data_IF_565316254280
#
_entry.id   IF_565316254280
#
_cell.length_a   1.000
_cell.length_b   1.000
_cell.length_c   1.000
_cell.angle_alpha   90.00
_cell.angle_beta   90.00
_cell.angle_gamma   90.00
#
_symmetry.space_group_name_H-M   'P 1'
#
loop_
_entity.id
_entity.type
_entity.pdbx_description
1 polymer ?
#
# COMPACT_ATOMS: atom_id res chain seq x y z
N UNK A 1 -10.42 23.44 27.67
CA UNK A 1 -10.91 24.02 26.56
C UNK A 1 -10.78 22.83 25.43
N UNK A 2 -11.47 22.53 24.75
CA UNK A 2 -11.82 21.53 23.75
C UNK A 2 -11.32 21.94 23.04
N UNK A 3 -10.08 21.22 21.86
CA UNK A 3 -9.30 21.65 21.03
C UNK A 3 -10.26 21.40 19.75
N UNK A 4 -10.70 22.34 19.13
CA UNK A 4 -11.44 22.82 17.50
C UNK A 4 -10.18 22.09 16.27
N UNK A 5 -10.59 20.79 16.21
CA UNK A 5 -9.36 20.17 14.98
C UNK A 5 -10.52 20.98 13.71
N UNK A 6 -9.53 21.53 12.87
CA UNK A 6 -9.86 21.71 11.74
C UNK A 6 -9.89 20.82 10.70
N UNK A 7 -10.34 19.99 9.83
CA UNK A 7 -10.24 19.38 8.77
C UNK A 7 -10.37 20.66 7.57
N UNK A 8 -9.27 21.05 7.01
CA UNK A 8 -8.84 22.20 5.76
C UNK A 8 -9.70 20.98 4.69
N UNK A 9 -10.49 21.10 4.14
CA UNK A 9 -11.15 20.27 2.88
C UNK A 9 -10.55 21.14 1.92
N UNK A 10 -9.51 20.98 1.13
CA UNK A 10 -8.83 21.43 0.02
C UNK A 10 -10.42 21.74 -1.07
N UNK A 11 -10.93 22.52 -1.04
CA UNK A 11 -12.11 22.04 -2.16
C UNK A 11 -11.64 23.25 -3.61
N UNK A 12 -10.71 21.97 -4.34
CA UNK A 12 -10.69 22.18 -5.62
C UNK A 12 -12.04 22.54 -6.60
N UNK A 13 -12.45 23.62 -6.94
CA UNK A 13 -13.34 24.30 -7.97
C UNK A 13 -13.65 23.11 -9.18
N UNK A 14 -14.11 22.60 -9.15
CA UNK A 14 -14.23 21.58 -10.03
C UNK A 14 -15.49 21.49 -10.84
N UNK A 15 -15.98 21.98 -11.91
CA UNK A 15 -17.15 21.73 -12.53
C UNK A 15 -17.58 20.60 -13.25
N UNK A 16 -18.48 20.28 -12.53
CA UNK A 16 -19.90 19.20 -13.23
C UNK A 16 -20.18 19.14 -13.98
N UNK A 17 -20.20 17.73 -14.68
CA UNK A 17 -21.09 17.13 -15.43
C UNK A 17 -21.19 15.88 -16.01
N UNK A 18 -22.42 15.72 -15.78
CA UNK A 18 -23.06 13.80 -15.31
C UNK A 18 -22.99 13.77 -16.83
N UNK A 19 -23.26 12.28 -16.96
CA UNK A 19 -23.66 11.36 -18.03
C UNK A 19 -23.55 9.87 -17.91
N UNK A 20 -24.46 9.37 -18.49
CA UNK A 20 -25.12 8.03 -18.06
C UNK A 20 -24.51 6.87 -18.84
N UNK A 21 -24.43 5.66 -18.61
CA UNK A 21 -24.36 4.05 -19.61
C UNK A 21 -23.88 4.36 -20.41
N UNK A 22 -23.85 2.59 -20.80
CA UNK A 22 -23.29 1.73 -22.00
C UNK A 22 -22.80 0.40 -21.61
N UNK A 23 -23.20 -0.46 -21.17
CA UNK A 23 -22.40 -2.17 -21.22
C UNK A 23 -22.16 -2.63 -22.52
N UNK A 24 -21.03 -3.53 -22.38
CA UNK A 24 -22.05 -5.16 -23.15
C UNK A 24 -20.24 -6.09 -22.74
N UNK A 25 -20.82 -7.32 -22.42
CA UNK A 25 -19.75 -8.21 -22.13
C UNK A 25 -19.23 -8.43 -23.29
N UNK A 26 -17.71 -8.79 -23.43
CA UNK A 26 -16.77 -9.66 -24.60
C UNK A 26 -15.57 -10.36 -23.99
N UNK A 27 -15.96 -11.77 -23.53
CA UNK A 27 -14.63 -12.75 -23.63
C UNK A 27 -13.29 -12.22 -22.89
N UNK A 28 -12.88 -12.86 -22.67
CA UNK A 28 -11.67 -13.61 -21.45
C UNK A 28 -10.44 -13.24 -21.79
N UNK A 29 -10.11 -12.25 -22.95
CA UNK A 29 -8.50 -12.75 -23.51
C UNK A 29 -8.29 -10.73 -23.55
N UNK A 30 -9.19 -9.88 -23.38
CA UNK A 30 -8.89 -8.55 -23.42
C UNK A 30 -9.28 -7.85 -22.15
N UNK A 31 -9.23 -9.07 -21.37
CA UNK A 31 -9.70 -8.18 -19.52
C UNK A 31 -8.32 -7.73 -18.82
N UNK A 32 -7.03 -8.21 -19.19
CA UNK A 32 -5.98 -7.83 -18.35
C UNK A 32 -5.56 -6.40 -19.15
N UNK A 33 -5.84 -6.03 -20.40
CA UNK A 33 -5.12 -4.75 -20.72
C UNK A 33 -5.79 -3.44 -20.61
N UNK A 34 -5.21 -2.42 -20.33
CA UNK A 34 -5.48 -1.14 -20.35
C UNK A 34 -5.84 -0.71 -21.94
N UNK A 35 -7.54 -0.65 -22.07
CA UNK A 35 -8.02 -0.22 -23.29
C UNK A 35 -8.20 1.52 -23.69
N UNK A 36 -7.81 2.40 -22.56
CA UNK A 36 -8.11 3.77 -22.59
C UNK A 36 -6.52 4.64 -24.15
N UNK A 37 -6.95 5.20 -24.52
CA UNK A 37 -5.98 5.85 -24.86
C UNK A 37 -5.03 6.37 -24.19
N UNK A 38 -3.78 6.48 -24.76
CA UNK A 38 -2.46 6.64 -24.52
C UNK A 38 -2.23 7.99 -24.01
N UNK A 39 -3.09 9.00 -24.14
CA UNK A 39 -2.92 10.37 -23.98
C UNK A 39 -4.01 10.55 -22.79
N UNK A 40 -4.99 9.55 -22.30
CA UNK A 40 -5.43 9.48 -21.31
C UNK A 40 -5.46 9.19 -20.52
N UNK A 41 -4.62 8.05 -20.59
CA UNK A 41 -4.04 7.43 -19.61
C UNK A 41 -2.27 8.42 -18.37
N UNK A 42 -1.93 8.62 -20.21
CA UNK A 42 -0.45 9.63 -19.43
C UNK A 42 -1.36 11.34 -18.27
N UNK A 43 -2.44 11.44 -18.85
CA UNK A 43 -2.96 12.49 -18.92
C UNK A 43 -3.68 12.51 -17.39
N UNK A 44 -4.10 11.57 -17.55
CA UNK A 44 -4.70 10.88 -15.77
C UNK A 44 -3.42 10.64 -15.01
N UNK A 45 -2.19 10.43 -14.93
CA UNK A 45 -1.14 10.24 -14.76
C UNK A 45 -0.70 12.04 -14.12
N UNK A 46 -0.95 12.31 -15.04
CA UNK A 46 -0.28 13.81 -14.81
C UNK A 46 -1.05 14.78 -14.01
N UNK A 47 -1.92 14.49 -14.33
CA UNK A 47 -2.73 15.33 -13.48
C UNK A 47 -3.04 15.02 -11.98
N UNK A 48 -2.64 13.86 -11.38
CA UNK A 48 -2.82 13.22 -10.21
C UNK A 48 -1.15 13.47 -9.63
N UNK A 49 -0.06 13.71 -10.73
CA UNK A 49 1.22 13.84 -9.93
C UNK A 49 1.64 15.94 -9.69
N UNK A 50 0.54 16.56 -10.65
CA UNK A 50 0.08 17.83 -10.26
C UNK A 50 -0.57 18.06 -9.01
N UNK A 51 -1.42 17.29 -8.12
CA UNK A 51 -1.73 17.32 -7.10
C UNK A 51 -1.04 17.23 -6.09
N UNK A 52 -0.05 16.36 -6.12
CA UNK A 52 1.15 15.96 -5.50
C UNK A 52 2.01 17.40 -5.41
N UNK A 53 2.02 17.52 -6.62
CA UNK A 53 3.11 18.70 -6.69
C UNK A 53 2.66 19.90 -5.51
N UNK A 54 1.42 20.16 -5.48
CA UNK A 54 0.72 21.09 -5.39
C UNK A 54 0.35 20.88 -3.86
N UNK A 55 0.61 19.66 -3.54
CA UNK A 55 0.64 19.44 -1.91
C UNK A 55 1.99 19.66 -1.69
N UNK A 56 2.86 19.23 -2.26
CA UNK A 56 4.16 19.63 -1.83
C UNK A 56 4.37 20.96 -1.74
N UNK A 57 4.35 21.40 -2.38
CA UNK A 57 4.48 23.36 -2.75
C UNK A 57 3.87 23.60 -1.32
N UNK A 58 2.67 23.52 -1.25
CA UNK A 58 2.13 24.08 0.35
C UNK A 58 2.43 23.68 1.32
N UNK A 59 2.87 22.52 1.56
CA UNK A 59 4.14 22.12 2.92
C UNK A 59 5.87 22.46 2.55
N UNK A 60 5.71 23.19 2.07
CA UNK A 60 7.38 23.32 1.49
C UNK A 60 6.93 25.32 1.86
N UNK A 61 5.96 25.75 1.99
CA UNK A 61 5.32 27.45 2.11
C UNK A 61 4.41 27.43 3.21
N UNK A 62 4.48 26.33 4.17
CA UNK A 62 3.56 26.38 5.27
C UNK A 62 3.55 27.94 5.86
N UNK A 63 4.35 28.39 5.95
CA UNK A 63 4.57 29.79 7.12
C UNK A 63 3.87 30.67 6.17
N UNK A 64 3.63 30.88 4.95
CA UNK A 64 2.95 31.41 3.94
C UNK A 64 1.62 31.38 3.65
N UNK A 65 1.35 30.09 3.86
CA UNK A 65 0.02 29.69 3.82
C UNK A 65 -0.79 29.75 4.75
N UNK A 66 -0.13 30.06 5.94
CA UNK A 66 -0.84 29.97 7.77
C UNK A 66 0.08 30.73 8.73
N UNK A 67 0.33 32.42 8.20
CA UNK A 67 1.17 33.15 8.95
C UNK A 67 0.34 33.20 10.10
N UNK A 68 1.49 33.77 11.39
CA UNK A 68 1.55 34.65 12.26
C UNK A 68 1.44 33.33 13.36
N UNK A 69 2.02 32.33 13.24
CA UNK A 69 2.51 31.06 13.99
C UNK A 69 4.41 31.44 14.44
N UNK A 70 4.24 31.11 16.10
CA UNK A 70 5.45 31.45 16.52
C UNK A 70 6.67 30.59 16.04
N UNK A 71 6.08 29.29 15.57
CA UNK A 71 6.62 28.02 15.36
C UNK A 71 6.21 26.98 14.60
N UNK A 72 6.09 26.14 13.79
CA UNK A 72 5.63 25.49 12.77
C UNK A 72 6.57 23.67 13.29
N UNK A 73 5.46 22.95 13.17
CA UNK A 73 5.63 21.24 13.19
C UNK A 73 4.93 21.15 12.31
N UNK A 74 6.30 20.21 11.22
CA UNK A 74 5.85 20.20 9.99
C UNK A 74 5.68 18.80 10.58
N UNK A 75 4.80 17.24 10.13
CA UNK A 75 5.10 16.09 10.31
C UNK A 75 4.60 14.97 9.11
N UNK A 76 5.38 15.23 8.08
CA UNK A 76 4.61 14.82 6.73
C UNK A 76 5.22 13.13 6.24
N UNK A 77 4.33 12.15 6.02
CA UNK A 77 4.52 10.97 5.12
C UNK A 77 5.45 11.56 3.55
N UNK A 78 6.09 11.52 2.73
CA UNK A 78 6.49 10.91 1.47
C UNK A 78 5.12 11.02 1.09
N UNK A 79 5.54 11.79 -0.31
CA UNK A 79 3.99 12.37 -1.08
C UNK A 79 4.62 11.47 -2.48
N UNK A 80 4.08 10.63 -2.82
CA UNK A 80 4.26 9.41 -3.85
C UNK A 80 3.19 8.48 -4.14
N UNK A 81 2.92 8.26 -5.45
CA UNK A 81 2.38 7.26 -5.45
C UNK A 81 3.22 6.27 -7.15
N UNK A 82 2.36 4.95 -6.74
CA UNK A 82 2.88 4.26 -8.12
C UNK A 82 1.88 4.32 -9.69
N UNK A 83 2.12 4.76 -10.09
CA UNK A 83 1.20 5.31 -11.72
C UNK A 83 0.89 3.88 -12.00
N UNK A 84 0.67 2.60 -11.73
CA UNK A 84 0.21 1.63 -12.43
C UNK A 84 -0.97 0.92 -11.73
N UNK A 85 -0.57 1.35 -9.97
CA UNK A 85 -1.51 1.27 -9.14
C UNK A 85 -2.43 1.97 -9.44
N UNK A 86 -2.42 3.97 -9.98
CA UNK A 86 -3.48 4.63 -10.34
C UNK A 86 -4.46 4.54 -11.61
N UNK A 87 -3.19 3.79 -12.30
CA UNK A 87 -4.46 3.57 -13.55
C UNK A 87 -5.25 2.16 -14.00
N UNK A 88 -4.98 0.95 -12.50
CA UNK A 88 -5.29 -0.23 -12.51
C UNK A 88 -6.66 0.31 -11.58
N UNK A 89 -6.42 0.99 -10.63
CA UNK A 89 -7.84 1.45 -10.10
C UNK A 89 -9.02 1.87 -11.41
N UNK A 90 -8.75 2.90 -11.77
CA UNK A 90 -9.21 3.84 -12.63
C UNK A 90 -9.93 2.95 -13.63
N UNK A 91 -9.20 2.14 -13.92
CA UNK A 91 -9.14 0.93 -15.55
C UNK A 91 -10.43 0.45 -14.34
N UNK A 92 -10.29 -0.53 -13.62
CA UNK A 92 -10.89 -0.98 -12.43
C UNK A 92 -12.22 -0.43 -12.36
N UNK A 93 -12.11 1.07 -11.86
CA UNK A 93 -13.56 1.54 -11.69
C UNK A 93 -14.65 1.91 -12.52
N UNK A 94 -14.02 2.14 -13.78
CA UNK A 94 -14.69 2.38 -15.44
C UNK A 94 -14.63 1.56 -16.07
N UNK A 95 -14.62 0.27 -15.32
CA UNK A 95 -15.18 -0.75 -16.25
C UNK A 95 -14.19 -1.18 -17.30
N UNK A 96 -12.88 -0.71 -17.38
CA UNK A 96 -11.92 -0.89 -18.69
C UNK A 96 -11.26 0.52 -19.45
N UNK A 97 -12.21 1.33 -19.80
CA UNK A 97 -11.96 2.03 -20.56
C UNK A 97 -12.60 3.81 -20.37
N UNK A 98 -11.72 4.54 -19.66
CA UNK A 98 -11.84 6.10 -19.47
C UNK A 98 -10.96 7.32 -20.20
N UNK A 99 -12.05 8.31 -20.07
CA UNK A 99 -10.95 9.60 -20.84
C UNK A 99 -10.84 10.41 -19.69
N UNK A 100 -9.53 10.95 -19.91
CA UNK A 100 -9.15 12.24 -18.84
C UNK A 100 -10.07 12.94 -18.07
N UNK A 101 -10.95 13.46 -19.18
CA UNK A 101 -12.19 13.89 -18.48
C UNK A 101 -13.23 13.40 -17.52
N UNK A 102 -13.52 12.14 -18.21
CA UNK A 102 -14.57 11.45 -17.26
C UNK A 102 -13.66 11.22 -15.84
N UNK A 103 -12.53 11.22 -15.69
CA UNK A 103 -11.54 10.65 -14.38
C UNK A 103 -11.24 11.81 -13.29
N UNK A 104 -12.01 12.61 -13.28
CA UNK A 104 -11.49 14.14 -12.93
C UNK A 104 -11.46 13.71 -11.46
N UNK A 105 -12.96 13.65 -11.06
CA UNK A 105 -13.76 13.60 -9.90
C UNK A 105 -12.95 12.08 -9.04
N UNK A 106 -12.64 11.07 -9.85
CA UNK A 106 -11.70 9.87 -9.14
C UNK A 106 -10.89 10.09 -8.74
N UNK A 107 -9.83 10.91 -9.58
CA UNK A 107 -8.72 11.54 -9.19
C UNK A 107 -8.77 12.19 -7.89
N UNK A 108 -9.77 13.45 -7.49
CA UNK A 108 -9.61 13.82 -6.74
C UNK A 108 -10.56 13.15 -5.48
N UNK A 109 -11.19 12.17 -5.17
CA UNK A 109 -11.63 11.12 -4.37
C UNK A 109 -10.68 9.94 -3.99
N UNK A 110 -9.91 9.51 -5.08
CA UNK A 110 -8.77 9.14 -4.71
C UNK A 110 -7.52 9.48 -3.86
N UNK A 111 -7.50 10.90 -4.09
CA UNK A 111 -6.17 11.72 -3.47
C UNK A 111 -6.36 12.52 -2.45
N UNK A 112 -7.99 12.42 -2.28
CA UNK A 112 -8.18 12.90 -0.54
C UNK A 112 -8.37 11.30 0.55
N UNK A 113 -8.61 10.55 -0.36
CA UNK A 113 -8.36 9.01 0.57
C UNK A 113 -6.87 8.75 1.15
N UNK A 114 -5.96 9.17 -0.45
CA UNK A 114 -4.46 8.78 -0.14
C UNK A 114 -3.71 9.61 1.02
N UNK A 115 -4.29 11.09 0.82
CA UNK A 115 -3.24 11.82 1.57
C UNK A 115 -4.36 12.58 2.98
N UNK A 116 -4.31 12.23 3.83
CA UNK A 116 -4.76 13.11 4.88
C UNK A 116 -3.91 13.76 5.65
N UNK A 117 -4.62 15.24 5.57
CA UNK A 117 -3.45 16.43 5.96
C UNK A 117 -4.28 17.04 7.45
N UNK A 118 -3.44 17.00 8.04
CA UNK A 118 -4.51 17.51 9.09
C UNK A 118 -3.51 19.09 9.51
N UNK A 119 -4.10 20.04 10.34
CA UNK A 119 -3.35 21.16 10.42
C UNK A 119 -4.28 21.78 12.22
N UNK A 120 -3.22 21.50 13.50
CA UNK A 120 -3.73 22.11 14.36
C UNK A 120 -3.39 23.11 15.05
N UNK A 121 -3.77 24.03 15.35
CA UNK A 121 -3.26 25.27 16.84
C UNK A 121 -3.20 24.63 18.37
N UNK A 122 -1.91 24.66 18.62
CA UNK A 122 -1.53 24.74 20.03
C UNK A 122 -1.13 26.41 20.78
N UNK A 123 -1.61 26.70 21.47
CA UNK A 123 -1.29 28.11 22.15
C UNK A 123 -0.76 27.38 23.63
N UNK A 124 -0.07 27.58 23.71
CA UNK A 124 1.12 27.69 25.07
C UNK A 124 1.30 28.88 25.80
N UNK A 125 0.98 29.17 27.03
CA UNK A 125 1.49 30.43 27.83
C UNK A 125 3.18 30.42 28.07
N UNK A 126 3.79 31.17 27.50
CA UNK A 126 5.33 31.32 27.93
C UNK A 126 5.72 32.64 28.47
N UNK A 127 6.60 32.90 29.12
CA UNK A 127 6.96 34.01 30.27
C UNK A 127 8.28 34.63 29.32
N UNK A 128 8.04 35.91 29.89
CA UNK A 128 9.48 37.30 28.86
C UNK A 128 9.78 37.97 30.12
N UNK A 129 11.00 37.93 30.24
CA UNK A 129 11.86 38.86 31.17
C UNK A 129 11.66 40.37 30.66
N UNK A 130 10.40 41.02 31.54
CA UNK A 130 10.44 42.41 31.06
C UNK A 130 11.38 43.54 32.11
N UNK A 131 11.98 44.43 31.85
CA UNK A 131 12.74 45.04 33.04
C UNK A 131 11.88 46.49 33.25
N UNK A 132 11.65 46.82 34.33
CA UNK A 132 10.40 47.95 34.64
C UNK A 132 11.15 48.87 35.98
N UNK A 133 10.62 50.02 35.64
CA UNK A 133 11.54 51.45 36.57
C UNK A 133 10.49 51.62 37.85
N UNK A 134 10.89 51.23 38.72
CA UNK A 134 9.96 51.97 39.96
C UNK A 134 10.31 53.37 39.83
N UNK A 135 9.03 53.63 41.15
CA UNK A 135 9.25 55.18 41.32
C UNK A 135 10.19 55.89 41.48
N UNK A 136 11.21 55.66 42.21
CA UNK A 136 12.93 56.31 43.03
C UNK A 136 13.61 55.50 41.78
N UNK A 137 13.33 55.34 40.28
CA UNK A 137 13.86 55.21 39.61
C UNK A 137 15.43 54.04 39.54
N UNK A 138 15.02 53.00 39.94
CA UNK A 138 15.75 52.07 40.35
C UNK A 138 14.95 50.92 39.20
N UNK A 139 15.86 49.99 38.64
CA UNK A 139 15.59 48.79 37.63
C UNK A 139 15.22 47.29 38.43
N UNK A 140 14.09 47.21 38.36
CA UNK A 140 13.45 45.60 38.67
C UNK A 140 12.92 44.49 37.28
N UNK A 141 12.88 43.07 37.36
CA UNK A 141 12.78 42.67 36.26
C UNK A 141 11.08 41.87 36.53
N UNK A 142 9.95 41.90 36.24
CA UNK A 142 8.86 41.30 36.20
C UNK A 142 9.02 40.43 34.77
N UNK A 143 8.19 38.94 35.08
CA UNK A 143 7.96 37.72 34.23
C UNK A 143 6.68 38.24 33.78
N UNK A 144 6.40 38.67 32.09
CA UNK A 144 4.97 38.91 31.65
C UNK A 144 5.03 37.37 31.14
N UNK A 145 2.84 37.44 31.23
CA UNK A 145 2.98 36.46 30.43
C UNK A 145 2.71 36.63 28.73
N UNK A 146 2.95 35.84 28.10
CA UNK A 146 2.26 35.84 26.46
C UNK A 146 1.92 34.15 25.72
N UNK A 147 0.68 35.15 24.98
CA UNK A 147 0.81 33.70 24.32
C UNK A 147 1.81 33.24 23.22
N UNK A 148 1.98 32.08 23.06
CA UNK A 148 3.09 31.52 21.96
C UNK A 148 2.17 30.44 21.31
N UNK A 149 2.04 30.51 19.67
CA UNK A 149 1.62 29.87 19.04
C UNK A 149 2.30 28.70 18.26
N UNK A 150 2.15 27.86 18.15
CA UNK A 150 2.62 26.86 17.57
C UNK A 150 1.44 25.87 16.26
N UNK A 151 1.84 25.97 15.08
CA UNK A 151 0.82 25.40 14.21
C UNK A 151 1.75 24.11 13.63
N UNK A 152 1.01 22.72 14.08
CA UNK A 152 1.21 21.42 13.99
C UNK A 152 0.51 20.97 12.87
N UNK A 153 1.34 20.56 11.35
CA UNK A 153 0.76 19.85 10.34
C UNK A 153 1.11 18.72 10.34
N UNK A 154 0.17 17.67 10.49
CA UNK A 154 0.52 16.29 10.07
C UNK A 154 -0.02 15.56 8.59
N UNK A 155 1.07 15.19 7.70
CA UNK A 155 0.53 14.36 6.45
C UNK A 155 0.62 13.57 6.95
N UNK A 156 -0.54 12.44 6.53
CA UNK A 156 -0.49 11.09 6.42
C UNK A 156 -0.69 10.19 4.78
N UNK A 157 0.39 9.61 4.42
CA UNK A 157 0.13 9.11 2.87
C UNK A 157 -0.43 7.58 3.69
N UNK A 158 -1.71 7.26 3.29
CA UNK A 158 -2.17 6.07 3.14
C UNK A 158 -1.99 5.12 2.38
N UNK A 159 -1.09 4.96 1.44
CA UNK A 159 -0.51 4.88 -0.12
C UNK A 159 -1.58 4.10 -0.67
N UNK A 160 -1.76 4.46 -1.98
CA UNK A 160 -2.87 4.81 -2.63
C UNK A 160 -3.05 2.91 -3.29
N UNK A 161 -2.29 1.73 -3.17
CA UNK A 161 -2.46 0.55 -2.95
C UNK A 161 -3.39 0.32 -2.18
N UNK A 162 -3.31 0.34 -1.18
CA UNK A 162 -4.81 0.27 -0.17
C UNK A 162 -6.12 1.38 -0.10
N UNK A 163 -6.18 1.86 -0.96
CA UNK A 163 -7.64 2.58 -1.26
C UNK A 163 -8.40 1.17 -1.72
N UNK A 164 -8.35 0.50 -3.08
CA UNK A 164 -9.48 -0.28 -3.58
C UNK A 164 -10.11 -0.98 -2.98
N UNK A 165 -9.32 -1.70 -1.70
CA UNK A 165 -10.42 -2.21 -1.06
C UNK A 165 -11.33 -1.28 -0.02
N UNK A 166 -12.05 -0.11 0.26
CA UNK A 166 -12.40 0.31 0.94
C UNK A 166 -13.65 1.09 -0.07
N UNK A 167 -13.16 0.95 -1.51
CA UNK A 167 -14.12 1.84 -2.31
C UNK A 167 -14.32 0.78 -3.34
N UNK A 168 -13.98 -0.41 -3.67
CA UNK A 168 -14.32 -1.34 -4.93
C UNK A 168 -15.13 -2.26 -4.41
N UNK A 169 -16.20 -3.04 -5.07
CA UNK A 169 -17.05 -3.99 -5.03
C UNK A 169 -16.11 -5.47 -5.50
N UNK A 170 -16.30 -6.70 -5.25
CA UNK A 170 -15.99 -7.77 -5.61
C UNK A 170 -15.24 -7.78 -7.25
N UNK A 171 -16.16 -7.69 -8.16
CA UNK A 171 -15.72 -7.46 -9.72
C UNK A 171 -14.61 -6.40 -9.80
N UNK A 172 -14.82 -5.11 -9.38
CA UNK A 172 -13.92 -4.12 -9.66
C UNK A 172 -12.16 -4.60 -9.02
N UNK A 173 -12.56 -4.90 -7.92
CA UNK A 173 -10.92 -5.38 -6.78
C UNK A 173 -10.76 -6.68 -7.91
N UNK A 174 -11.48 -7.91 -8.30
CA UNK A 174 -10.88 -9.05 -9.20
C UNK A 174 -10.17 -8.18 -10.77
N UNK A 175 -11.29 -7.43 -11.12
CA UNK A 175 -10.09 -6.43 -12.43
C UNK A 175 -9.00 -5.84 -11.99
N UNK A 176 -8.86 -4.95 -10.57
CA UNK A 176 -8.02 -4.12 -10.49
C UNK A 176 -6.52 -5.07 -10.49
N UNK A 177 -7.02 -6.12 -9.63
CA UNK A 177 -5.94 -7.13 -9.53
C UNK A 177 -5.14 -8.40 -10.70
N UNK A 178 -6.38 -8.27 -11.70
CA UNK A 178 -5.73 -8.22 -13.03
C UNK A 178 -4.76 -7.67 -13.53
N UNK A 179 -5.24 -6.19 -13.53
CA UNK A 179 -4.95 -5.14 -14.31
C UNK A 179 -3.23 -5.07 -13.17
N UNK A 180 -3.53 -4.76 -12.22
CA UNK A 180 -2.04 -5.18 -11.59
C UNK A 180 -0.87 -6.08 -11.22
N UNK A 181 -1.10 -7.60 -11.90
CA UNK A 181 -0.86 -8.49 -11.91
C UNK A 181 0.02 -8.78 -13.69
N UNK A 182 -0.77 -7.88 -14.76
CA UNK A 182 0.11 -7.47 -16.26
C UNK A 182 0.11 -6.26 -16.35
N UNK A 183 0.27 -5.37 -15.38
CA UNK A 183 0.60 -3.69 -15.73
C UNK A 183 -0.32 -3.70 -17.21
N UNK A 184 -1.28 -3.99 -16.69
CA UNK A 184 -2.27 -3.66 -18.51
C UNK A 184 -1.95 -4.23 -19.66
N UNK A 185 -0.62 -5.13 -19.74
CA UNK A 185 0.35 -5.73 -20.85
C UNK A 185 1.04 -4.23 -21.00
N UNK A 186 1.18 -3.06 -20.73
CA UNK A 186 1.91 -1.80 -21.34
C UNK A 186 2.85 -1.51 -20.35
N UNK A 187 3.53 -2.25 -19.89
CA UNK A 187 5.30 -2.13 -18.94
C UNK A 187 5.95 -0.66 -19.46
N UNK A 188 5.38 -0.50 -20.85
CA UNK A 188 6.19 0.63 -21.59
C UNK A 188 5.50 1.96 -21.18
N UNK A 189 4.58 2.08 -20.58
CA UNK A 189 4.25 3.29 -19.96
C UNK A 189 5.19 4.12 -19.22
N UNK A 190 5.88 3.31 -18.14
CA UNK A 190 5.75 4.02 -16.81
C UNK A 190 6.99 3.09 -16.37
N UNK A 191 7.67 3.07 -17.05
CA UNK A 191 8.95 2.10 -16.91
C UNK A 191 9.70 2.16 -15.54
N UNK A 192 9.37 3.29 -14.67
CA UNK A 192 10.96 3.27 -13.67
C UNK A 192 9.73 2.87 -12.39
N UNK A 193 8.53 2.40 -12.67
CA UNK A 193 7.63 2.01 -11.65
C UNK A 193 8.74 0.40 -10.74
N UNK A 194 8.53 0.33 -9.78
CA UNK A 194 8.88 -0.71 -9.16
C UNK A 194 7.90 -2.13 -9.45
N UNK A 195 6.82 -1.46 -9.72
CA UNK A 195 5.89 -2.59 -10.47
C UNK A 195 6.44 -3.48 -11.45
N UNK A 196 7.17 -2.96 -12.60
CA UNK A 196 7.73 -3.56 -14.08
C UNK A 196 8.57 -4.24 -13.30
N UNK A 197 9.62 -4.21 -12.41
CA UNK A 197 10.30 -4.98 -11.93
C UNK A 197 9.76 -6.36 -11.18
N UNK A 198 9.05 -5.83 -10.16
CA UNK A 198 8.08 -6.50 -9.49
C UNK A 198 7.02 -7.98 -10.34
N UNK A 199 6.73 -7.57 -11.52
CA UNK A 199 5.63 -8.00 -12.28
C UNK A 199 5.93 -8.63 -13.42
N UNK A 200 6.72 -7.63 -14.52
CA UNK A 200 6.77 -7.94 -15.94
C UNK A 200 8.02 -8.68 -15.98
N UNK A 201 9.14 -8.16 -15.46
CA UNK A 201 10.78 -9.10 -15.14
C UNK A 201 10.15 -9.96 -14.77
N UNK A 202 9.79 -10.26 -13.33
CA UNK A 202 9.73 -11.33 -12.92
C UNK A 202 8.38 -11.83 -12.67
N UNK A 203 7.82 -12.42 -13.52
CA UNK A 203 6.62 -12.83 -13.85
C UNK A 203 6.14 -14.16 -12.84
N UNK A 204 4.91 -14.54 -12.64
CA UNK A 204 4.78 -15.66 -12.06
C UNK A 204 5.27 -16.92 -12.65
N UNK A 205 5.84 -17.66 -11.75
CA UNK A 205 6.23 -19.04 -11.63
C UNK A 205 5.39 -19.58 -12.57
N UNK A 206 5.32 -20.58 -13.67
CA UNK A 206 4.41 -21.61 -13.95
C UNK A 206 5.16 -22.99 -13.32
N UNK A 207 4.12 -22.91 -12.43
CA UNK A 207 4.62 -24.00 -11.23
C UNK A 207 3.99 -24.84 -10.74
N UNK A 208 3.87 -26.25 -10.56
CA UNK A 208 3.07 -27.29 -9.92
C UNK A 208 4.01 -27.81 -8.91
N UNK A 209 3.52 -28.21 -7.50
CA UNK A 209 4.02 -29.08 -6.92
C UNK A 209 4.17 -30.25 -7.11
N UNK A 210 5.62 -30.62 -7.32
CA UNK A 210 5.95 -32.00 -7.62
C UNK A 210 5.05 -33.05 -6.55
N UNK A 211 4.58 -34.14 -7.39
CA UNK A 211 3.96 -35.18 -6.44
C UNK A 211 4.35 -35.74 -5.53
N UNK A 212 5.71 -36.16 -5.92
CA UNK A 212 7.12 -36.76 -5.25
C UNK A 212 6.96 -35.67 -3.65
N UNK A 213 6.90 -34.17 -3.59
CA UNK A 213 6.69 -33.84 -2.34
C UNK A 213 5.82 -33.54 -1.63
N UNK A 214 4.50 -33.35 -2.41
CA UNK A 214 3.26 -33.84 -1.42
C UNK A 214 3.17 -35.02 -1.06
N UNK A 215 3.88 -35.88 -1.85
CA UNK A 215 4.26 -37.71 -1.30
C UNK A 215 4.82 -37.72 -0.22
N UNK A 216 6.22 -37.24 0.10
CA UNK A 216 6.81 -37.21 1.05
C UNK A 216 6.76 -36.57 2.23
N UNK A 217 6.16 -35.66 2.43
CA UNK A 217 5.94 -35.06 4.11
C UNK A 217 4.13 -34.51 3.50
N UNK A 218 3.19 -35.71 4.66
CA UNK A 218 1.59 -35.15 5.11
C UNK A 218 1.29 -33.95 5.49
N UNK A 219 2.15 -33.39 6.18
CA UNK A 219 2.14 -31.83 6.68
C UNK A 219 1.89 -30.67 5.42
N UNK A 220 3.07 -30.87 4.43
CA UNK A 220 3.35 -30.16 3.74
C UNK A 220 1.93 -30.15 2.78
N UNK A 221 1.78 -31.53 2.19
CA UNK A 221 0.41 -32.11 1.62
C UNK A 221 -0.71 -30.99 1.75
N UNK A 222 -0.81 -31.18 3.03
CA UNK A 222 -2.15 -30.66 3.83
C UNK A 222 -2.25 -28.97 3.65
N UNK A 223 -1.06 -28.34 3.68
CA UNK A 223 -0.68 -27.37 3.79
C UNK A 223 -0.95 -26.55 2.20
N UNK A 224 -0.72 -27.49 1.45
CA UNK A 224 -0.85 -27.10 -0.33
C UNK A 224 -2.29 -27.20 -0.52
N UNK A 225 -2.92 -28.38 -0.04
CA UNK A 225 -4.10 -28.69 -0.43
C UNK A 225 -5.07 -27.59 0.14
N UNK A 226 -4.57 -26.95 1.28
CA UNK A 226 -5.60 -25.71 1.69
C UNK A 226 -5.09 -24.51 0.57
N UNK A 227 -3.73 -24.47 0.57
CA UNK A 227 -3.02 -23.05 -0.04
C UNK A 227 -3.51 -22.78 -1.29
N UNK A 228 -3.77 -23.56 -1.96
CA UNK A 228 -3.96 -23.62 -3.55
C UNK A 228 -5.20 -23.48 -4.30
N UNK A 229 -6.13 -23.75 -2.98
CA UNK A 229 -7.52 -22.99 -3.45
C UNK A 229 -7.98 -21.96 -3.39
N UNK A 230 -6.84 -20.69 -3.25
CA UNK A 230 -6.99 -19.84 -2.87
C UNK A 230 -6.02 -18.65 -4.29
N UNK A 231 -5.14 -19.72 -4.74
CA UNK A 231 -4.67 -19.10 -6.29
C UNK A 231 -5.24 -18.39 -7.28
N UNK A 232 -4.38 -17.15 -7.41
CA UNK A 232 -5.21 -16.27 -8.32
C UNK A 232 -6.65 -15.25 -7.63
N UNK A 233 -6.28 -15.46 -6.31
CA UNK A 233 -7.37 -14.59 -5.50
C UNK A 233 -6.85 -12.98 -5.53
N UNK A 234 -7.19 -12.01 -5.66
CA UNK A 234 -6.33 -10.79 -5.38
C UNK A 234 -5.99 -10.67 -3.80
N UNK A 235 -4.95 -9.49 -4.21
CA UNK A 235 -4.48 -8.84 -2.71
C UNK A 235 -5.45 -7.96 -2.42
N UNK A 236 -5.82 -7.88 -1.25
CA UNK A 236 -6.25 -6.90 -0.24
C UNK A 236 -5.53 -6.58 0.67
N UNK A 237 -5.06 -5.34 0.91
CA UNK A 237 -4.58 -5.53 2.43
C UNK A 237 -5.85 -5.48 3.31
N UNK A 238 -4.93 -6.13 4.47
CA UNK A 238 -5.43 -6.24 5.63
C UNK A 238 -6.77 -7.54 5.85
N UNK A 239 -7.17 -8.15 4.45
CA UNK A 239 -7.71 -8.94 3.80
C UNK A 239 -7.52 -10.56 4.55
N UNK A 240 -8.24 -11.59 5.46
CA UNK A 240 -7.68 -12.54 5.87
C UNK A 240 -8.68 -14.03 5.83
N UNK A 241 -9.43 -13.87 5.10
CA UNK A 241 -10.64 -14.55 4.33
C UNK A 241 -10.77 -14.76 3.15
N UNK A 242 -11.49 -16.13 2.66
CA UNK A 242 -11.90 -15.84 1.30
C UNK A 242 -12.74 -15.26 1.04
N UNK A 243 -13.56 -14.50 1.71
CA UNK A 243 -15.04 -13.62 1.55
C UNK A 243 -14.33 -12.15 1.28
N UNK A 244 -13.00 -11.93 1.79
CA UNK A 244 -12.33 -10.56 2.28
C UNK A 244 -10.93 -10.78 1.19
N UNK A 245 -10.81 -11.46 0.72
CA UNK A 245 -9.54 -11.85 0.27
C UNK A 245 -8.43 -11.72 0.88
N UNK A 246 -7.25 -11.62 0.35
CA UNK A 246 -6.04 -11.77 1.44
C UNK A 246 -4.91 -10.70 1.52
N UNK A 247 -4.52 -10.40 2.49
CA UNK A 247 -2.88 -9.94 2.36
C UNK A 247 -2.19 -10.81 2.69
N UNK A 248 -0.65 -10.81 2.27
CA UNK A 248 0.61 -11.46 2.15
C UNK A 248 0.64 -12.30 3.77
N UNK A 249 0.37 -12.01 4.98
CA UNK A 249 0.25 -12.38 6.12
C UNK A 249 -0.96 -13.19 6.34
N UNK A 250 -2.19 -12.47 6.00
CA UNK A 250 -3.55 -13.07 5.90
C UNK A 250 -3.56 -14.30 5.39
N UNK A 251 -3.42 -14.58 4.43
CA UNK A 251 -3.10 -15.54 3.39
C UNK A 251 -2.18 -16.97 4.28
N UNK A 252 -0.83 -16.71 4.57
CA UNK A 252 -0.04 -17.26 5.13
C UNK A 252 -1.07 -17.98 6.47
N UNK A 253 -1.42 -16.71 7.60
CA UNK A 253 -2.37 -16.89 8.53
C UNK A 253 -3.48 -17.90 8.18
N UNK A 254 -4.14 -17.78 7.38
CA UNK A 254 -5.48 -18.36 7.36
C UNK A 254 -4.79 -19.90 7.05
N UNK A 255 -4.03 -20.12 5.50
CA UNK A 255 -3.94 -21.53 5.25
C UNK A 255 -3.28 -22.22 6.45
N UNK A 256 -2.45 -21.75 7.47
CA UNK A 256 -1.60 -22.49 8.53
C UNK A 256 -2.80 -22.62 9.16
N UNK A 257 -4.08 -21.95 9.62
CA UNK A 257 -5.10 -22.39 10.54
C UNK A 257 -5.81 -23.26 10.17
N UNK A 258 -6.34 -22.91 9.23
CA UNK A 258 -7.46 -24.12 8.33
C UNK A 258 -6.82 -25.41 7.56
N UNK A 259 -6.01 -25.78 7.59
CA UNK A 259 -5.13 -26.92 6.86
C UNK A 259 -5.26 -28.00 8.15
N UNK A 260 -5.10 -26.93 10.02
CA UNK A 260 -4.79 -27.53 11.22
C UNK A 260 -3.60 -27.78 11.64
N UNK A 261 -2.73 -27.04 10.76
CA UNK A 261 -1.08 -27.35 11.51
C UNK A 261 -0.62 -26.27 12.33
N UNK A 262 -1.05 -25.37 12.31
CA UNK A 262 -0.42 -23.91 13.39
C UNK A 262 -2.15 -23.21 13.19
N UNK A 263 -2.14 -22.92 14.71
CA UNK A 263 -3.27 -22.06 14.73
C UNK A 263 -2.43 -20.42 15.15
N UNK A 264 -2.01 -19.96 14.05
CA UNK A 264 -1.80 -18.76 14.49
C UNK A 264 -2.78 -17.46 14.54
N UNK A 265 -3.94 -17.52 14.28
CA UNK A 265 -4.95 -16.13 14.63
C UNK A 265 -4.39 -15.15 13.16
N UNK A 266 -4.77 -14.31 13.48
CA UNK A 266 -4.33 -13.04 12.52
C UNK A 266 -3.24 -12.37 12.75
N UNK A 267 -1.96 -13.01 12.43
CA UNK A 267 -0.67 -12.09 12.52
C UNK A 267 -0.44 -11.64 11.31
N UNK A 268 0.79 -10.63 11.21
CA UNK A 268 1.03 -9.75 10.20
C UNK A 268 2.69 -10.57 10.06
N UNK A 269 3.05 -10.50 9.19
CA UNK A 269 4.17 -10.73 8.71
C UNK A 269 5.41 -11.13 9.75
N UNK A 270 6.07 -9.54 10.38
CA UNK A 270 6.58 -9.36 11.43
C UNK A 270 5.96 -10.61 12.78
N UNK A 271 5.07 -10.58 12.81
CA UNK A 271 4.66 -11.77 14.02
C UNK A 271 4.53 -13.37 13.65
N UNK A 272 4.54 -13.31 12.17
CA UNK A 272 4.83 -15.04 11.66
C UNK A 272 5.89 -15.27 11.93
N UNK A 273 6.94 -14.45 11.52
CA UNK A 273 8.83 -14.32 11.93
C UNK A 273 9.39 -14.29 13.15
N UNK A 274 8.41 -13.51 13.86
CA UNK A 274 8.52 -14.35 15.61
C UNK A 274 8.17 -14.85 16.08
N UNK A 275 7.26 -15.62 15.54
CA UNK A 275 6.76 -17.06 16.42
C UNK A 275 7.85 -18.43 15.21
N UNK A 276 8.38 -17.88 14.09
CA UNK A 276 8.94 -19.05 13.54
C UNK A 276 10.37 -19.31 14.47
N UNK A 277 11.17 -19.78 13.64
CA UNK A 277 12.68 -20.82 14.35
C UNK A 277 13.22 -20.33 12.93
N UNK A 278 14.20 -19.10 13.06
CA UNK A 278 15.05 -19.00 11.26
C UNK A 278 15.60 -20.17 11.02
N UNK A 279 16.21 -20.55 9.74
CA UNK A 279 16.94 -21.72 9.37
C UNK A 279 17.67 -21.28 7.91
N UNK A 280 18.64 -21.93 7.69
CA UNK A 280 19.59 -21.61 6.71
C UNK A 280 19.54 -22.47 5.32
N UNK A 281 18.51 -23.59 5.76
CA UNK A 281 18.43 -24.62 4.86
C UNK A 281 16.90 -25.03 4.91
N UNK A 282 16.05 -24.15 3.77
CA UNK A 282 14.46 -24.72 4.08
C UNK A 282 14.44 -25.99 3.60
N UNK A 283 12.63 -26.10 3.93
CA UNK A 283 11.93 -27.05 3.34
C UNK A 283 10.83 -26.82 3.07
N UNK A 284 10.19 -27.47 2.23
CA UNK A 284 8.87 -27.22 1.87
C UNK A 284 7.67 -26.85 2.94
N UNK A 285 7.19 -25.87 3.30
CA UNK A 285 6.35 -25.61 4.15
C UNK A 285 7.08 -24.77 5.30
N UNK A 286 8.39 -24.04 4.87
CA UNK A 286 9.17 -23.38 5.84
C UNK A 286 8.25 -22.21 5.46
N UNK A 287 8.19 -20.98 5.88
CA UNK A 287 8.11 -19.29 5.78
C UNK A 287 9.11 -18.46 4.90
N UNK A 288 9.32 -18.12 3.88
CA UNK A 288 10.03 -16.70 3.68
C UNK A 288 9.73 -15.65 3.85
N UNK A 289 10.79 -14.50 4.52
CA UNK A 289 10.28 -13.63 4.62
C UNK A 289 11.09 -12.52 4.15
N UNK A 290 10.79 -11.08 4.19
CA UNK A 290 11.11 -10.18 3.27
C UNK A 290 11.17 -8.67 4.08
N UNK A 291 11.98 -7.62 3.84
CA UNK A 291 11.88 -6.56 4.10
C UNK A 291 12.09 -5.56 2.95
N UNK A 292 11.03 -4.18 3.31
CA UNK A 292 11.06 -3.30 1.90
C UNK A 292 10.43 -3.65 0.96
N UNK A 293 9.48 -4.77 1.01
CA UNK A 293 8.39 -4.89 -0.11
C UNK A 293 7.23 -3.48 -0.07
N UNK A 294 7.08 -3.67 1.43
CA UNK A 294 5.91 -2.00 1.59
C UNK A 294 6.80 -1.47 2.19
N UNK A 295 6.07 -0.02 2.45
CA UNK A 295 6.59 1.32 3.61
C UNK A 295 6.10 0.59 4.56
N UNK A 296 6.92 -0.49 5.67
CA UNK A 296 6.23 -1.10 6.65
C UNK A 296 8.14 -1.12 7.63
N UNK A 297 7.91 -0.72 8.74
CA UNK A 297 8.84 -1.33 9.51
C UNK A 297 9.14 -2.52 9.67
N UNK A 298 10.26 -2.95 9.52
CA UNK A 298 10.93 -4.81 10.10
C UNK A 298 9.97 -5.53 8.66
N UNK A 299 9.91 -6.83 9.37
CA UNK A 299 9.21 -7.67 8.04
C UNK A 299 8.04 -7.38 7.61
N UNK A 300 7.88 -7.19 6.06
CA UNK A 300 7.29 -6.66 5.42
C UNK A 300 6.50 -7.22 4.37
N UNK A 301 7.31 -8.57 3.94
CA UNK A 301 6.29 -9.36 3.46
C UNK A 301 6.52 -11.07 3.80
N UNK A 302 5.56 -12.35 3.34
CA UNK A 302 5.63 -13.05 3.29
C UNK A 302 5.25 -14.43 2.67
N UNK A 303 5.68 -14.92 2.38
CA UNK A 303 5.26 -16.28 1.64
C UNK A 303 5.92 -17.66 2.45
N UNK A 304 5.00 -19.22 1.40
CA UNK A 304 5.05 -19.98 1.66
C UNK A 304 6.03 -20.58 0.96
N UNK A 305 7.61 -21.16 1.61
CA UNK A 305 8.34 -22.19 0.51
C UNK A 305 7.95 -23.26 0.07
N UNK A 306 8.07 -23.63 -1.06
CA UNK A 306 7.44 -24.99 -1.93
C UNK A 306 8.55 -25.97 -2.10
N UNK A 307 9.68 -25.31 -2.01
CA UNK A 307 10.77 -26.15 -2.79
C UNK A 307 11.20 -25.51 -4.10
N UNK A 308 11.84 -26.24 -5.04
CA UNK A 308 12.74 -26.06 -6.44
C UNK A 308 11.75 -26.45 -7.64
N UNK A 309 11.94 -25.73 -8.34
CA UNK A 309 11.63 -25.85 -9.70
C UNK A 309 12.30 -27.04 -10.47
N UNK A 310 11.52 -27.53 -12.00
CA UNK A 310 12.62 -28.38 -12.88
C UNK A 310 14.11 -27.89 -13.28
N UNK A 311 14.26 -26.84 -12.79
CA UNK A 311 15.54 -26.07 -13.18
C UNK A 311 16.39 -25.77 -12.06
N UNK A 312 16.15 -25.60 -10.77
CA UNK A 312 16.39 -26.06 -9.74
C UNK A 312 16.54 -24.43 -8.73
N UNK A 313 15.93 -23.90 -9.52
CA UNK A 313 15.15 -22.27 -8.60
C UNK A 313 14.82 -22.31 -7.44
N UNK A 314 14.55 -21.45 -6.36
CA UNK A 314 13.99 -21.77 -5.19
C UNK A 314 12.36 -20.69 -5.40
N UNK A 315 11.15 -21.53 -5.20
CA UNK A 315 10.41 -20.81 -5.25
C UNK A 315 8.92 -21.04 -4.15
N UNK A 316 8.03 -20.31 -3.79
CA UNK A 316 7.61 -19.33 -3.32
C UNK A 316 5.93 -19.46 -3.49
N UNK A 317 4.89 -19.81 -2.74
CA UNK A 317 3.73 -19.50 -2.50
C UNK A 317 3.46 -18.28 -1.73
N UNK A 318 2.87 -17.29 -2.51
CA UNK A 318 2.35 -15.80 -1.74
C UNK A 318 1.29 -15.09 -2.14
N UNK A 319 0.74 -14.78 -0.87
CA UNK A 319 -0.21 -13.49 -1.91
C UNK A 319 0.94 -12.05 -2.21
N UNK A 320 1.13 -12.02 -3.43
CA UNK A 320 1.43 -11.21 -4.66
C UNK A 320 0.36 -10.62 -4.77
N UNK A 321 0.12 -9.98 -5.98
CA UNK A 321 -1.20 -9.42 -6.71
C UNK A 321 -1.43 -10.28 -7.91
N UNK A 322 -1.75 -11.26 -8.16
CA UNK A 322 -2.46 -11.85 -7.41
C UNK A 322 -1.74 -13.42 -6.32
N UNK A 323 -2.56 -13.51 -5.84
CA UNK A 323 -1.53 -15.09 -4.95
C UNK A 323 -1.29 -15.87 -6.07
N UNK A 324 0.19 -15.90 -5.73
CA UNK A 324 0.51 -17.14 -7.11
C UNK A 324 2.35 -17.33 -6.53
N UNK A 325 2.64 -18.57 -7.63
CA UNK A 325 3.89 -19.08 -7.18
C UNK A 325 5.05 -17.76 -8.05
N UNK A 326 6.27 -17.61 -7.30
CA UNK A 326 7.13 -16.80 -8.15
C UNK A 326 8.80 -17.55 -7.49
N UNK A 327 9.74 -17.19 -8.42
CA UNK A 327 10.95 -17.47 -8.26
C UNK A 327 11.50 -16.69 -6.93
N UNK A 328 12.17 -16.98 -5.92
CA UNK A 328 12.88 -16.40 -5.03
C UNK A 328 14.45 -15.82 -5.67
N UNK A 329 14.84 -16.85 -6.57
CA UNK A 329 15.73 -16.13 -7.63
C UNK A 329 15.91 -14.94 -8.46
N UNK A 330 15.13 -14.09 -8.81
CA UNK A 330 14.89 -12.92 -9.11
C UNK A 330 15.65 -12.07 -8.43
N UNK A 331 16.00 -11.22 -9.36
CA UNK A 331 16.58 -9.83 -8.79
C UNK A 331 16.13 -9.12 -7.52
N UNK A 332 14.63 -9.00 -7.71
CA UNK A 332 13.32 -8.22 -6.43
C UNK A 332 13.16 -9.34 -5.61
N UNK A 333 13.42 -10.56 -5.65
CA UNK A 333 12.96 -11.37 -4.52
C UNK A 333 14.60 -11.25 -3.30
N UNK A 334 15.59 -11.42 -4.39
CA UNK A 334 16.74 -11.51 -3.84
C UNK A 334 17.12 -9.91 -2.70
N UNK A 335 16.66 -8.43 -3.27
CA UNK A 335 17.29 -7.61 -3.12
C UNK A 335 16.31 -7.46 -1.52
N UNK A 336 15.40 -8.05 -1.52
CA UNK A 336 14.37 -7.38 -0.30
C UNK A 336 14.03 -8.99 0.62
N UNK A 337 15.39 -9.62 0.40
CA UNK A 337 15.43 -11.20 1.24
C UNK A 337 15.78 -11.04 2.75
N UNK A 338 14.90 -11.39 3.58
CA UNK A 338 15.26 -11.52 4.96
C UNK A 338 15.78 -12.78 5.79
N UNK A 339 15.20 -13.70 5.58
CA UNK A 339 15.07 -15.06 6.10
C UNK A 339 14.24 -16.12 5.94
N UNK A 340 14.64 -17.26 6.73
CA UNK A 340 13.54 -18.44 6.11
C UNK A 340 13.50 -18.77 7.73
N UNK A 341 12.23 -19.26 7.33
CA UNK A 341 11.92 -19.39 9.32
C UNK A 341 10.77 -20.61 8.52
N UNK A 342 11.07 -21.77 10.49
CA UNK A 342 10.31 -22.65 10.65
C UNK A 342 9.82 -22.51 11.26
N UNK A 343 7.91 -23.27 11.48
CA UNK A 343 7.07 -23.47 12.14
C UNK A 343 7.03 -25.37 12.83
N UNK A 344 6.80 -25.09 14.12
CA UNK A 344 6.86 -26.45 14.73
C UNK A 344 4.98 -26.73 14.51
N UNK A 345 4.77 -27.66 13.30
CA UNK A 345 3.40 -28.06 13.06
C UNK A 345 3.23 -29.07 13.70
N UNK A 346 1.81 -29.70 14.07
CA UNK A 346 1.33 -30.43 14.67
C UNK A 346 0.98 -31.23 14.07
#
# INVERSE_FOLDING_TARGET
MVPLAFIVLLLFGGLSSCSLFGGNSGSGLIASSYLSEDADITGAESAYAAMEAELQDMLDNIESEYPGYDEYRVNADEIEHDPYVLISILSAWHEGVFTLDEVQSTLEMLFEKQYILTVEEEVQVRYRTETRTDSEGNPYTVEVPYNYYILHVDLENFNLSHVPVYIMGEEQLSMYAMYMSSLGNRPDLFPQSGYVSKYYENPPADYEVPAALLGSDEKFARLMEEADKYVGFPYVWGGSTPETSFDCSGFVSYVLTNSGLYNTGRLGAQGLYNISTPVSNPQPGDLVFFTGTYDTPGVSHVGIYVGEDGDGSPVMLHCGDPIQYSKLDTSYWQSHFYAYGRLNYN
#
